data_IF_970626686773
#
_entry.id   IF_970626686773
#
_cell.length_a   1.000
_cell.length_b   1.000
_cell.length_c   1.000
_cell.angle_alpha   90.00
_cell.angle_beta   90.00
_cell.angle_gamma   90.00
#
_symmetry.space_group_name_H-M   'P 1'
#
loop_
_entity.id
_entity.type
_entity.pdbx_description
1 polymer ?
#
# COMPACT_ATOMS: atom_id res chain seq x y z
N UNK A 1 9.21 -30.02 -7.07
CA UNK A 1 10.39 -28.77 -6.01
C UNK A 1 11.06 -27.88 -6.87
N UNK A 2 11.21 -28.34 -8.49
CA UNK A 2 12.07 -27.49 -9.89
C UNK A 2 10.70 -27.02 -10.90
N UNK A 3 9.95 -26.66 -10.58
CA UNK A 3 9.06 -26.01 -11.49
C UNK A 3 9.54 -25.29 -12.78
N UNK A 4 10.09 -25.59 -13.82
CA UNK A 4 9.82 -24.47 -14.98
C UNK A 4 11.58 -24.54 -15.67
N UNK A 5 12.55 -25.51 -14.58
CA UNK A 5 13.98 -25.66 -14.96
C UNK A 5 13.85 -26.57 -17.06
N UNK A 6 12.87 -27.00 -16.83
CA UNK A 6 12.56 -27.57 -18.64
C UNK A 6 12.36 -27.23 -19.49
N UNK A 7 11.21 -25.54 -18.94
CA UNK A 7 11.35 -24.25 -20.21
C UNK A 7 12.38 -23.67 -20.36
N UNK A 8 13.62 -24.04 -19.72
CA UNK A 8 14.93 -23.17 -19.94
C UNK A 8 15.92 -23.89 -20.17
N UNK A 9 15.39 -25.28 -20.99
CA UNK A 9 16.48 -26.63 -21.33
C UNK A 9 17.79 -27.03 -20.34
N UNK A 10 17.05 -26.99 -19.16
CA UNK A 10 18.14 -26.75 -17.34
C UNK A 10 17.61 -28.15 -17.38
N UNK A 11 18.48 -29.37 -17.21
CA UNK A 11 18.16 -30.86 -17.11
C UNK A 11 18.12 -31.10 -15.06
N UNK A 12 16.58 -31.90 -14.71
CA UNK A 12 15.91 -31.72 -13.58
C UNK A 12 16.62 -33.25 -12.67
N UNK A 13 16.25 -33.23 -11.54
CA UNK A 13 16.95 -34.39 -10.49
C UNK A 13 16.31 -36.12 -11.46
N UNK A 14 15.24 -35.76 -11.97
CA UNK A 14 14.65 -37.08 -13.26
C UNK A 14 15.43 -37.18 -14.47
N UNK A 15 16.04 -36.05 -14.85
CA UNK A 15 16.69 -36.13 -16.16
C UNK A 15 18.24 -37.02 -15.49
N UNK A 16 18.45 -36.81 -14.09
CA UNK A 16 19.86 -37.31 -13.28
C UNK A 16 19.67 -38.33 -12.86
N UNK A 17 18.71 -38.82 -12.58
CA UNK A 17 17.81 -40.02 -12.15
C UNK A 17 18.09 -41.16 -13.31
N UNK A 18 17.41 -40.78 -14.58
CA UNK A 18 17.18 -41.69 -15.93
C UNK A 18 18.63 -41.69 -16.12
N UNK A 19 19.60 -40.91 -16.52
CA UNK A 19 20.88 -41.08 -16.60
C UNK A 19 21.72 -42.07 -15.86
N UNK A 20 21.66 -41.89 -14.69
CA UNK A 20 22.33 -42.93 -13.44
C UNK A 20 21.64 -44.03 -13.50
N UNK A 21 20.08 -44.71 -13.97
CA UNK A 21 19.38 -45.62 -13.81
C UNK A 21 20.47 -46.35 -15.76
N UNK A 22 20.23 -45.76 -16.26
CA UNK A 22 20.75 -46.53 -18.02
C UNK A 22 22.39 -46.35 -18.06
N UNK A 23 23.17 -45.88 -17.15
CA UNK A 23 24.58 -45.67 -17.35
C UNK A 23 25.25 -47.01 -17.21
N UNK A 24 26.30 -47.33 -17.57
CA UNK A 24 27.16 -48.46 -17.65
C UNK A 24 28.52 -48.45 -16.65
N UNK A 25 28.98 -46.91 -16.38
CA UNK A 25 29.63 -46.49 -15.38
C UNK A 25 29.09 -45.16 -14.50
N UNK A 26 28.33 -45.66 -13.17
CA UNK A 26 27.93 -44.81 -13.01
C UNK A 26 28.77 -43.38 -12.19
N UNK A 27 30.40 -43.95 -11.86
CA UNK A 27 31.17 -42.95 -11.66
C UNK A 27 31.35 -41.74 -12.66
N UNK A 28 31.75 -42.06 -13.49
CA UNK A 28 31.87 -41.70 -14.81
C UNK A 28 30.51 -40.74 -15.20
N UNK A 29 29.28 -41.14 -15.25
CA UNK A 29 28.10 -40.31 -15.32
C UNK A 29 28.25 -39.60 -14.44
N UNK A 30 28.35 -39.41 -12.71
CA UNK A 30 28.57 -38.94 -12.15
C UNK A 30 29.62 -37.14 -12.46
N UNK A 31 30.78 -37.73 -12.61
CA UNK A 31 31.86 -36.67 -12.74
C UNK A 31 31.64 -35.66 -13.92
N UNK A 32 31.04 -36.14 -15.43
CA UNK A 32 30.89 -35.34 -16.06
C UNK A 32 29.49 -34.68 -15.74
N UNK A 33 28.36 -35.30 -15.12
CA UNK A 33 27.26 -34.46 -14.63
C UNK A 33 27.76 -32.89 -13.64
N UNK A 34 29.01 -33.36 -12.92
CA UNK A 34 29.07 -32.17 -12.09
C UNK A 34 30.23 -31.16 -12.75
N UNK A 35 30.66 -31.97 -14.04
CA UNK A 35 32.02 -30.81 -14.76
C UNK A 35 30.86 -30.06 -15.51
N UNK A 36 29.89 -30.59 -16.27
CA UNK A 36 28.88 -30.24 -16.93
C UNK A 36 28.07 -28.75 -16.43
N UNK A 37 26.93 -29.22 -14.75
CA UNK A 37 26.26 -28.51 -14.48
C UNK A 37 27.11 -27.75 -12.50
N UNK A 38 28.84 -27.84 -12.89
CA UNK A 38 29.32 -26.66 -12.15
C UNK A 38 29.47 -25.71 -12.14
N UNK A 39 30.20 -24.93 -11.28
CA UNK A 39 30.27 -23.08 -11.61
C UNK A 39 31.17 -23.59 -12.60
N UNK A 40 31.16 -23.09 -13.99
CA UNK A 40 32.64 -23.32 -15.03
C UNK A 40 33.70 -21.82 -14.67
N UNK A 41 34.16 -22.06 -13.71
CA UNK A 41 35.44 -20.78 -13.96
C UNK A 41 36.71 -21.70 -13.38
N UNK A 42 37.56 -21.67 -14.74
CA UNK A 42 38.39 -22.33 -14.53
C UNK A 42 39.21 -22.22 -13.77
N UNK A 43 39.59 -21.28 -12.66
CA UNK A 43 40.17 -21.31 -11.35
C UNK A 43 39.93 -22.29 -10.03
N UNK A 44 38.22 -21.97 -10.30
CA UNK A 44 37.82 -23.16 -9.05
C UNK A 44 37.56 -24.79 -9.44
N UNK A 45 37.78 -24.96 -10.61
CA UNK A 45 38.32 -26.49 -10.66
C UNK A 45 39.68 -26.76 -10.11
N UNK A 46 40.69 -25.97 -10.36
CA UNK A 46 41.66 -26.58 -8.85
C UNK A 46 41.73 -26.07 -7.74
N UNK A 47 40.61 -25.86 -6.80
CA UNK A 47 40.34 -24.95 -5.88
C UNK A 47 39.44 -25.90 -5.05
N UNK A 48 38.31 -26.68 -5.50
CA UNK A 48 37.58 -27.68 -5.51
C UNK A 48 37.76 -28.41 -4.94
N UNK A 49 38.97 -29.23 -5.17
CA UNK A 49 39.16 -30.52 -4.29
C UNK A 49 40.42 -30.16 -2.90
N UNK A 50 40.48 -29.09 -2.76
CA UNK A 50 40.98 -28.05 -1.55
C UNK A 50 39.52 -28.20 -0.80
N UNK A 51 38.83 -27.91 -0.91
CA UNK A 51 37.46 -27.54 -0.15
C UNK A 51 37.08 -29.83 0.05
N UNK A 52 37.13 -30.17 -0.63
CA UNK A 52 37.22 -31.66 -0.51
C UNK A 52 37.95 -32.34 0.76
N UNK A 53 38.75 -31.92 0.64
CA UNK A 53 40.09 -31.85 1.73
C UNK A 53 39.50 -31.20 2.98
N UNK A 54 39.17 -30.47 3.09
CA UNK A 54 38.38 -29.74 4.38
C UNK A 54 37.38 -30.18 4.81
N UNK A 55 36.82 -31.17 4.35
CA UNK A 55 35.39 -31.90 4.92
C UNK A 55 34.19 -31.08 4.20
N UNK A 56 34.56 -29.89 3.35
CA UNK A 56 33.01 -28.95 2.80
C UNK A 56 32.66 -29.49 1.49
N UNK A 57 30.97 -30.37 2.35
CA UNK A 57 30.17 -30.45 0.84
C UNK A 57 30.50 -29.74 -0.47
N UNK A 58 30.75 -30.35 -1.45
CA UNK A 58 30.19 -29.42 -2.84
C UNK A 58 28.59 -28.89 -2.73
N UNK A 59 27.99 -29.42 -2.14
CA UNK A 59 26.38 -28.72 -2.16
C UNK A 59 26.93 -27.58 -1.17
N UNK A 60 27.35 -27.61 -0.19
CA UNK A 60 27.01 -26.68 0.72
C UNK A 60 28.11 -25.67 0.16
N UNK A 61 28.91 -25.58 -0.58
CA UNK A 61 29.69 -24.55 -1.50
C UNK A 61 28.94 -24.12 -2.07
N UNK A 62 28.18 -24.94 -3.26
CA UNK A 62 27.56 -24.13 -4.47
C UNK A 62 25.98 -23.71 -4.07
N UNK A 63 25.53 -24.11 -2.72
CA UNK A 63 24.23 -23.44 -2.12
C UNK A 63 24.98 -21.62 -1.49
N UNK A 64 26.09 -21.62 -1.01
CA UNK A 64 26.42 -20.59 -0.48
C UNK A 64 26.81 -19.56 -1.69
N UNK A 65 27.12 -20.28 -2.86
CA UNK A 65 27.56 -19.31 -4.34
C UNK A 65 26.36 -18.89 -4.95
N UNK A 66 25.51 -20.13 -4.96
CA UNK A 66 24.34 -19.61 -5.52
C UNK A 66 23.26 -17.84 -4.26
N UNK A 67 23.14 -18.36 -3.12
CA UNK A 67 22.87 -17.43 -2.49
C UNK A 67 23.57 -16.03 -2.60
N UNK A 68 24.88 -15.97 -2.38
CA UNK A 68 25.52 -14.90 -2.95
C UNK A 68 25.15 -14.14 -4.28
N UNK A 69 25.12 -15.12 -4.93
CA UNK A 69 24.96 -14.31 -7.01
C UNK A 69 23.50 -13.96 -7.04
N UNK A 70 22.43 -14.81 -5.95
CA UNK A 70 21.17 -14.13 -5.61
C UNK A 70 20.71 -12.97 -5.43
N UNK A 71 21.43 -12.72 -4.32
CA UNK A 71 21.76 -11.64 -3.35
C UNK A 71 22.17 -10.55 -4.23
N UNK A 72 23.49 -10.67 -4.98
CA UNK A 72 23.91 -9.44 -5.66
C UNK A 72 23.09 -9.09 -7.01
N UNK A 73 22.29 -10.58 -7.91
CA UNK A 73 21.05 -10.02 -8.52
C UNK A 73 19.97 -8.98 -8.13
N UNK A 74 19.85 -9.39 -6.70
CA UNK A 74 18.78 -8.36 -5.78
C UNK A 74 19.29 -6.99 -5.69
N UNK A 75 20.08 -6.72 -5.50
CA UNK A 75 21.09 -5.25 -5.46
C UNK A 75 20.98 -5.34 -6.93
N UNK A 76 21.73 -5.55 -7.77
CA UNK A 76 21.23 -5.08 -9.37
C UNK A 76 20.38 -4.46 -9.96
N UNK A 77 19.24 -5.53 -9.85
CA UNK A 77 17.75 -5.33 -9.74
C UNK A 77 17.36 -3.66 -8.71
N UNK A 78 17.48 -3.40 -7.92
CA UNK A 78 17.47 -2.64 -6.89
C UNK A 78 18.42 -1.34 -7.85
N UNK A 79 19.34 -1.37 -8.61
CA UNK A 79 20.24 -0.36 -8.70
C UNK A 79 19.80 0.04 -10.06
N UNK A 80 19.40 -0.75 -10.89
CA UNK A 80 18.55 -0.98 -12.46
C UNK A 80 17.30 -0.01 -12.09
N UNK A 81 16.71 0.00 -10.97
CA UNK A 81 15.38 0.48 -11.18
C UNK A 81 15.61 1.75 -10.40
N UNK A 82 16.45 2.10 -10.14
CA UNK A 82 16.55 3.68 -9.16
C UNK A 82 17.28 4.13 -10.60
N UNK A 83 18.11 3.53 -11.57
CA UNK A 83 19.13 4.07 -12.32
C UNK A 83 18.03 5.28 -13.11
N UNK A 84 18.90 6.04 -13.78
CA UNK A 84 18.19 7.08 -14.91
C UNK A 84 18.52 6.63 -16.16
N UNK A 85 18.70 5.26 -16.53
CA UNK A 85 19.16 4.90 -17.82
C UNK A 85 17.40 4.66 -18.37
N UNK A 86 17.45 5.16 -20.24
CA UNK A 86 15.85 5.02 -20.64
C UNK A 86 15.43 3.44 -20.83
N UNK A 87 16.67 2.38 -21.27
CA UNK A 87 16.16 1.36 -21.29
C UNK A 87 16.26 0.33 -20.55
N UNK A 88 16.27 1.08 -18.72
CA UNK A 88 16.26 -0.05 -17.59
C UNK A 88 15.17 -0.97 -17.42
N UNK A 89 13.52 -0.23 -17.73
CA UNK A 89 12.47 -1.19 -17.87
C UNK A 89 12.42 -2.32 -18.82
N UNK A 90 13.02 -2.21 -19.92
CA UNK A 90 13.44 -2.77 -21.37
C UNK A 90 14.38 -4.16 -20.10
N UNK A 91 15.15 -3.69 -19.83
CA UNK A 91 16.61 -5.02 -18.83
C UNK A 91 15.47 -5.64 -17.98
N UNK A 92 14.90 -4.61 -17.36
CA UNK A 92 13.91 -5.43 -16.50
C UNK A 92 12.50 -6.53 -16.94
N UNK A 93 12.28 -5.89 -18.08
CA UNK A 93 11.36 -7.23 -18.80
C UNK A 93 11.82 -8.52 -19.40
N UNK A 94 12.98 -8.02 -20.01
CA UNK A 94 13.80 -8.93 -20.39
C UNK A 94 14.40 -10.21 -19.57
N UNK A 95 14.72 -9.29 -18.10
CA UNK A 95 15.30 -10.55 -16.76
C UNK A 95 13.54 -11.56 -16.43
N UNK A 96 12.91 -10.30 -15.99
CA UNK A 96 11.66 -11.07 -16.09
C UNK A 96 11.15 -12.13 -16.72
N UNK A 97 10.74 -11.80 -18.01
CA UNK A 97 11.04 -13.17 -19.46
C UNK A 97 11.67 -14.44 -18.82
N UNK A 98 12.85 -13.90 -18.87
CA UNK A 98 14.25 -15.60 -18.29
C UNK A 98 13.49 -15.85 -16.90
N UNK A 99 12.98 -15.22 -15.96
CA UNK A 99 13.59 -15.63 -14.47
C UNK A 99 11.63 -16.09 -13.92
N UNK A 100 10.58 -15.61 -14.61
CA UNK A 100 9.27 -15.77 -14.75
C UNK A 100 8.50 -17.75 -14.50
N UNK A 101 9.26 -18.31 -15.28
CA UNK A 101 9.30 -19.63 -15.46
C UNK A 101 9.56 -20.07 -14.00
N UNK A 102 10.68 -20.07 -13.16
CA UNK A 102 11.36 -20.41 -12.11
C UNK A 102 10.32 -19.47 -10.42
N UNK A 103 9.51 -18.63 -11.06
CA UNK A 103 8.60 -17.54 -9.43
C UNK A 103 8.54 -19.22 -8.98
N UNK A 104 8.14 -20.55 -9.28
CA UNK A 104 8.07 -20.84 -7.67
C UNK A 104 9.04 -21.67 -7.31
N UNK A 105 10.12 -21.56 -7.76
CA UNK A 105 11.44 -22.07 -7.34
C UNK A 105 11.80 -21.16 -5.85
N UNK A 106 11.95 -21.54 -4.39
CA UNK A 106 11.92 -20.63 -3.40
C UNK A 106 13.09 -20.15 -4.01
N UNK A 107 14.30 -20.29 -4.27
CA UNK A 107 15.83 -20.17 -4.52
C UNK A 107 15.59 -18.80 -5.32
N UNK A 108 14.69 -18.45 -6.38
CA UNK A 108 14.70 -17.58 -7.26
C UNK A 108 13.39 -16.36 -7.20
N UNK A 109 12.56 -16.96 -6.81
CA UNK A 109 10.99 -16.62 -6.15
C UNK A 109 11.79 -14.95 -5.78
N UNK A 110 12.45 -14.68 -4.77
CA UNK A 110 12.72 -13.19 -4.38
C UNK A 110 13.03 -12.44 -5.57
N UNK A 111 13.81 -13.10 -6.27
CA UNK A 111 14.37 -11.95 -7.68
C UNK A 111 13.36 -11.50 -8.44
N UNK A 112 12.33 -12.65 -9.18
CA UNK A 112 11.12 -12.30 -9.01
C UNK A 112 10.45 -11.42 -8.86
N UNK A 113 10.14 -11.16 -7.29
CA UNK A 113 9.22 -11.05 -6.82
C UNK A 113 10.49 -9.21 -7.11
N UNK A 114 11.35 -9.27 -6.59
CA UNK A 114 11.84 -7.61 -6.49
C UNK A 114 11.85 -6.84 -8.45
N UNK A 115 11.77 -8.10 -9.24
CA UNK A 115 11.69 -7.40 -10.18
C UNK A 115 10.21 -7.10 -10.75
N UNK A 116 9.58 -7.71 -10.49
CA UNK A 116 7.90 -7.43 -10.80
C UNK A 116 7.45 -6.07 -9.57
N UNK A 117 8.40 -5.79 -9.11
CA UNK A 117 7.79 -4.77 -7.66
C UNK A 117 8.16 -3.31 -8.74
N UNK A 118 9.70 -3.39 -9.11
CA UNK A 118 9.98 -2.51 -9.94
C UNK A 118 9.41 -1.82 -11.14
N UNK A 119 8.38 -2.86 -12.26
CA UNK A 119 8.13 -2.96 -13.20
C UNK A 119 6.92 -1.65 -13.24
N UNK A 120 6.84 -0.62 -13.91
CA UNK A 120 5.69 0.25 -14.04
C UNK A 120 4.33 -0.45 -14.35
N UNK A 121 4.41 -1.19 -15.35
CA UNK A 121 3.21 -2.00 -15.88
C UNK A 121 3.90 -3.43 -16.36
N UNK A 122 3.40 -4.48 -15.38
CA UNK A 122 3.80 -6.04 -15.19
C UNK A 122 2.43 -6.63 -16.54
N UNK A 123 3.58 -7.36 -17.87
CA UNK A 123 2.58 -7.82 -18.39
C UNK A 123 1.22 -9.14 -17.64
N UNK A 124 0.21 -8.36 -18.26
CA UNK A 124 -1.16 -8.73 -17.97
C UNK A 124 -1.41 -10.65 -18.03
N UNK A 125 -0.68 -11.24 -18.88
CA UNK A 125 -0.45 -12.66 -18.63
C UNK A 125 0.49 -13.16 -17.52
N UNK A 126 1.15 -12.43 -17.10
CA UNK A 126 1.76 -12.56 -15.53
C UNK A 126 1.15 -12.32 -14.69
N UNK A 127 0.08 -11.22 -14.50
CA UNK A 127 -0.86 -10.60 -13.34
C UNK A 127 -1.71 -11.98 -13.41
N UNK A 128 -2.09 -12.19 -14.44
CA UNK A 128 -3.07 -13.47 -13.85
C UNK A 128 -2.58 -15.27 -13.55
N UNK A 129 -1.39 -14.76 -13.83
CA UNK A 129 -0.48 -16.18 -13.47
C UNK A 129 -0.16 -16.10 -11.82
N UNK A 130 -0.01 -14.77 -11.31
CA UNK A 130 0.37 -14.55 -10.48
C UNK A 130 -1.35 -14.72 -9.21
N UNK A 131 -2.07 -13.83 -9.74
CA UNK A 131 -3.64 -13.60 -9.18
C UNK A 131 -3.85 -15.27 -8.99
N UNK A 132 -4.04 -15.93 -10.06
CA UNK A 132 -4.50 -17.51 -9.98
C UNK A 132 -3.72 -18.27 -8.71
N UNK A 133 -2.43 -18.01 -8.22
CA UNK A 133 -1.63 -18.67 -7.38
C UNK A 133 -1.52 -17.54 -6.15
N UNK A 134 -2.67 -18.20 -4.90
CA UNK A 134 -2.64 -17.96 -4.04
C UNK A 134 -1.30 -17.78 -2.81
N UNK A 135 0.09 -18.21 -3.34
CA UNK A 135 1.12 -18.45 -2.66
C UNK A 135 2.29 -17.19 -2.67
N UNK A 136 1.87 -17.31 -4.60
CA UNK A 136 2.46 -16.12 -5.26
C UNK A 136 1.84 -14.72 -5.00
N UNK A 137 0.70 -14.64 -4.75
CA UNK A 137 -0.42 -13.23 -4.35
C UNK A 137 0.21 -12.92 -3.09
N UNK A 138 0.06 -13.93 -2.39
CA UNK A 138 0.43 -13.47 -1.03
C UNK A 138 2.05 -12.66 -0.59
N UNK A 139 2.66 -13.09 -1.64
CA UNK A 139 4.38 -12.94 -0.79
C UNK A 139 4.19 -11.66 -2.14
N UNK A 140 3.23 -11.08 -3.04
CA UNK A 140 3.62 -10.00 -4.13
C UNK A 140 3.86 -8.99 -3.07
N UNK A 141 4.89 -8.33 -3.66
CA UNK A 141 4.79 -6.89 -3.49
C UNK A 141 3.40 -5.39 -3.36
N UNK A 142 3.18 -5.05 -2.25
CA UNK A 142 1.27 -3.97 -2.57
C UNK A 142 2.06 -3.21 -3.89
N UNK A 143 2.79 -3.30 -4.82
CA UNK A 143 3.06 -2.00 -5.74
C UNK A 143 2.69 -3.07 -7.41
N UNK A 144 2.79 -4.73 -6.89
CA UNK A 144 2.24 -5.76 -7.91
C UNK A 144 0.59 -5.63 -7.83
N UNK A 145 0.37 -5.79 -6.41
CA UNK A 145 -1.01 -6.02 -6.49
C UNK A 145 -2.25 -4.68 -6.39
N UNK A 146 -1.54 -3.76 -6.51
CA UNK A 146 -2.14 -2.28 -6.84
C UNK A 146 -2.61 -2.62 -8.54
N UNK A 147 -1.42 -3.16 -9.03
CA UNK A 147 -1.61 -3.30 -11.02
C UNK A 147 -2.96 -3.86 -10.95
N UNK A 148 -3.12 -5.57 -10.20
CA UNK A 148 -4.23 -6.11 -10.03
C UNK A 148 -5.26 -5.25 -9.61
N UNK A 149 -5.60 -5.20 -8.95
CA UNK A 149 -6.78 -4.47 -7.76
C UNK A 149 -7.26 -3.50 -8.95
N UNK A 150 -6.94 -2.59 -9.82
CA UNK A 150 -7.67 -1.48 -10.47
C UNK A 150 -8.43 -1.93 -11.57
N UNK A 151 -7.95 -3.33 -12.24
CA UNK A 151 -8.70 -3.76 -12.96
C UNK A 151 -9.68 -5.12 -11.91
N UNK A 152 -9.47 -5.04 -10.91
CA UNK A 152 -10.48 -6.01 -10.12
C UNK A 152 -10.79 -5.62 -8.55
N UNK A 153 -12.47 -4.78 -9.17
CA UNK A 153 -12.99 -4.30 -8.01
C UNK A 153 -13.13 -5.18 -6.75
N UNK A 154 -13.49 -6.27 -6.87
CA UNK A 154 -14.11 -7.43 -5.70
C UNK A 154 -13.01 -7.77 -5.26
N UNK A 155 -11.69 -8.37 -6.10
CA UNK A 155 -10.70 -9.06 -5.31
C UNK A 155 -9.96 -7.48 -4.43
N UNK A 156 -10.00 -6.28 -4.45
CA UNK A 156 -9.49 -5.09 -3.72
C UNK A 156 -10.88 -4.94 -2.71
N UNK A 157 -12.20 -4.94 -3.00
CA UNK A 157 -13.22 -5.28 -1.49
C UNK A 157 -12.96 -5.98 -0.77
N UNK A 158 -12.60 -7.33 -1.22
CA UNK A 158 -12.31 -8.28 -0.13
C UNK A 158 -10.91 -8.08 0.32
N UNK A 159 -9.93 -7.55 -0.19
CA UNK A 159 -8.43 -7.05 0.65
C UNK A 159 -8.98 -5.62 1.62
N UNK A 160 -10.19 -4.75 1.50
CA UNK A 160 -10.15 -3.56 1.94
C UNK A 160 -11.22 -3.67 2.92
N UNK A 161 -11.98 -4.79 3.07
CA UNK A 161 -13.09 -4.68 3.79
C UNK A 161 -13.20 -4.95 5.29
N UNK A 162 -12.23 -6.15 5.39
CA UNK A 162 -11.54 -6.15 7.00
C UNK A 162 -11.06 -5.16 7.27
N UNK A 163 -10.53 -3.93 6.95
CA UNK A 163 -9.18 -3.04 7.24
C UNK A 163 -10.59 -2.07 7.89
N UNK A 164 -11.24 -2.11 6.63
CA UNK A 164 -12.68 -0.67 6.99
C UNK A 164 -13.53 -1.46 8.33
N UNK A 165 -13.68 -2.90 8.26
CA UNK A 165 -14.19 -3.40 10.21
C UNK A 165 -13.67 -3.10 10.83
N UNK A 166 -12.32 -3.37 10.71
CA UNK A 166 -11.42 -3.52 11.73
C UNK A 166 -11.64 -1.93 12.17
N UNK A 167 -11.34 -1.12 11.84
CA UNK A 167 -11.17 0.60 11.96
C UNK A 167 -12.49 1.28 12.48
N UNK A 168 -13.70 0.44 12.19
CA UNK A 168 -14.69 1.06 13.12
C UNK A 168 -14.96 0.08 14.37
N UNK A 169 -14.57 -1.19 14.61
CA UNK A 169 -14.39 -1.44 16.04
C UNK A 169 -13.43 -1.07 16.94
N UNK A 170 -12.26 -0.58 16.29
CA UNK A 170 -11.46 0.18 17.11
C UNK A 170 -11.74 1.87 17.55
N UNK A 171 -12.81 2.36 16.46
CA UNK A 171 -12.95 3.64 17.02
C UNK A 171 -14.19 3.41 18.16
N UNK A 172 -15.10 2.85 17.72
CA UNK A 172 -16.00 2.37 18.84
C UNK A 172 -15.22 2.36 20.04
N UNK A 173 -14.71 1.19 19.86
CA UNK A 173 -13.68 0.83 21.52
C UNK A 173 -13.13 1.89 21.76
N UNK A 174 -13.13 2.48 21.15
CA UNK A 174 -11.72 4.22 21.73
C UNK A 174 -13.03 5.15 22.21
N UNK A 175 -14.14 4.84 21.50
CA UNK A 175 -15.61 5.75 21.98
C UNK A 175 -16.03 5.55 23.77
N UNK A 176 -16.14 4.30 23.61
CA UNK A 176 -17.15 3.54 25.13
C UNK A 176 -15.73 2.88 26.06
N UNK A 177 -14.35 3.25 25.87
CA UNK A 177 -13.75 3.05 26.72
C UNK A 177 -13.48 3.68 28.50
N UNK A 178 -13.78 3.07 29.26
CA UNK A 178 -13.76 3.36 30.33
C UNK A 178 -12.64 4.37 30.94
N UNK A 179 -11.51 4.15 30.36
CA UNK A 179 -10.34 5.26 30.60
C UNK A 179 -10.18 6.80 30.13
N UNK A 180 -12.00 7.17 30.28
CA UNK A 180 -11.82 8.36 29.52
C UNK A 180 -12.17 9.04 30.54
N UNK A 181 -10.91 10.25 30.70
CA UNK A 181 -10.90 11.18 31.30
C UNK A 181 -11.67 12.45 30.86
N UNK A 182 -11.67 13.63 31.66
CA UNK A 182 -11.86 15.07 31.43
C UNK A 182 -10.72 15.72 30.25
N UNK A 183 -9.52 15.27 30.62
CA UNK A 183 -8.52 15.78 30.01
C UNK A 183 -8.25 14.27 28.81
N UNK A 184 -8.94 13.17 28.90
CA UNK A 184 -8.30 12.30 27.73
C UNK A 184 -9.43 12.02 27.37
N UNK A 185 -10.18 12.86 26.91
CA UNK A 185 -11.34 11.85 25.64
C UNK A 185 -11.77 11.62 24.48
N UNK A 186 -12.27 11.06 23.79
CA UNK A 186 -12.21 10.71 22.34
C UNK A 186 -11.87 11.99 21.32
N UNK A 187 -12.68 13.07 21.72
CA UNK A 187 -11.82 14.59 20.51
C UNK A 187 -10.76 14.81 21.33
N UNK A 188 -10.04 14.73 21.89
CA UNK A 188 -8.83 14.54 22.37
C UNK A 188 -6.93 14.65 21.43
N UNK A 189 -7.81 13.79 20.75
CA UNK A 189 -6.48 12.86 19.61
C UNK A 189 -6.21 13.69 18.82
N UNK A 190 -5.06 14.49 18.76
CA UNK A 190 -4.81 15.27 17.31
C UNK A 190 -4.94 14.67 15.85
N UNK A 191 -5.24 15.42 14.81
CA UNK A 191 -5.14 15.08 13.57
C UNK A 191 -4.18 14.24 13.33
N UNK A 192 -3.03 14.79 13.57
CA UNK A 192 -1.65 13.90 13.35
C UNK A 192 -1.72 12.52 13.82
N UNK A 193 -1.81 12.39 14.97
CA UNK A 193 -2.14 11.24 15.42
C UNK A 193 -2.90 10.28 15.02
N UNK A 194 -4.34 10.61 15.19
CA UNK A 194 -5.28 9.67 14.46
C UNK A 194 -4.66 9.01 13.39
N UNK A 195 -4.06 9.74 11.88
CA UNK A 195 -3.65 9.10 11.47
C UNK A 195 -2.58 8.23 11.26
N UNK A 196 -1.86 8.39 12.30
CA UNK A 196 -0.76 7.08 12.32
C UNK A 196 -1.79 5.69 12.98
N UNK A 197 -2.92 5.63 12.86
CA UNK A 197 -3.19 4.19 13.04
C UNK A 197 -3.09 2.93 12.17
N UNK A 198 -3.08 1.83 12.08
CA UNK A 198 -2.26 0.71 11.33
C UNK A 198 -3.59 1.08 10.09
N UNK A 199 -4.67 0.68 10.24
CA UNK A 199 -5.71 0.91 9.21
C UNK A 199 -5.14 1.91 8.51
N UNK A 200 -5.26 3.09 8.73
CA UNK A 200 -5.24 4.34 7.65
C UNK A 200 -3.89 3.74 7.16
N UNK A 201 -2.65 4.27 7.70
CA UNK A 201 -1.22 3.80 7.12
C UNK A 201 -1.36 2.32 6.10
N UNK A 202 -2.25 1.39 6.88
CA UNK A 202 -2.24 0.29 5.78
C UNK A 202 -3.56 0.38 4.24
N UNK A 203 -3.98 1.20 4.27
CA UNK A 203 -5.13 1.87 3.63
C UNK A 203 -4.18 2.68 2.37
N UNK A 204 -3.68 3.44 2.88
CA UNK A 204 -2.60 4.48 2.06
C UNK A 204 -1.80 3.82 1.73
N UNK A 205 -0.59 2.78 2.26
CA UNK A 205 0.15 1.87 1.43
C UNK A 205 -0.35 1.00 0.29
N UNK A 206 -2.08 0.68 0.78
CA UNK A 206 -2.83 0.03 -0.64
C UNK A 206 -2.75 0.43 -1.84
N UNK A 207 -3.47 2.13 -1.51
CA UNK A 207 -3.45 2.93 -2.52
C UNK A 207 -2.54 3.25 -3.18
N UNK A 208 -0.98 3.74 -2.78
CA UNK A 208 -0.19 4.69 -3.13
C UNK A 208 -0.61 6.00 -3.73
N UNK A 209 -0.33 5.86 -5.47
CA UNK A 209 -0.37 7.03 -6.41
C UNK A 209 -1.75 6.34 -6.96
N UNK A 210 -2.28 5.51 -6.92
CA UNK A 210 -3.73 5.25 -7.88
C UNK A 210 -4.54 5.60 -7.60
N UNK A 211 -5.26 6.35 -8.37
CA UNK A 211 -6.24 7.38 -8.54
C UNK A 211 -8.01 6.33 -8.34
N UNK A 212 -7.87 5.44 -9.46
CA UNK A 212 -8.90 4.52 -9.50
C UNK A 212 -8.88 3.82 -7.83
N UNK A 213 -7.69 3.07 -7.52
CA UNK A 213 -7.88 2.52 -6.15
C UNK A 213 -8.88 3.47 -4.93
N UNK A 214 -7.91 5.13 -5.26
CA UNK A 214 -8.51 5.76 -4.27
C UNK A 214 -9.93 5.92 -3.93
N UNK A 215 -10.64 5.98 -5.50
CA UNK A 215 -11.66 6.19 -5.57
C UNK A 215 -12.76 5.00 -5.44
N UNK A 216 -12.29 3.82 -5.64
CA UNK A 216 -13.00 2.57 -5.27
C UNK A 216 -12.93 2.39 -3.65
N UNK A 217 -12.15 2.95 -2.67
CA UNK A 217 -12.16 3.23 -1.75
C UNK A 217 -13.12 4.18 -1.35
N UNK A 218 -13.02 5.78 -1.93
CA UNK A 218 -14.01 6.23 -1.40
C UNK A 218 -15.39 5.92 -1.59
N UNK A 219 -15.73 5.24 -2.71
CA UNK A 219 -17.15 4.84 -3.22
C UNK A 219 -17.26 3.82 -2.37
N UNK A 220 -16.56 2.74 -1.47
CA UNK A 220 -16.89 1.91 -0.19
C UNK A 220 -16.97 2.39 0.70
N UNK A 221 -16.57 3.43 1.19
CA UNK A 221 -16.91 4.60 2.43
C UNK A 221 -18.21 5.18 2.74
N UNK A 222 -18.71 5.58 0.87
CA UNK A 222 -20.25 6.29 0.73
C UNK A 222 -21.27 5.33 0.70
N UNK A 223 -20.62 4.01 0.35
CA UNK A 223 -21.51 2.94 0.28
C UNK A 223 -21.58 2.78 1.51
N UNK A 224 -21.08 2.48 3.28
CA UNK A 224 -21.09 1.96 3.77
C UNK A 224 -21.76 2.61 5.03
N UNK A 225 -21.22 4.09 4.91
CA UNK A 225 -21.87 5.15 5.19
C UNK A 225 -23.41 5.26 5.06
N UNK A 226 -23.69 5.62 3.95
CA UNK A 226 -25.26 5.64 3.75
C UNK A 226 -26.34 3.93 4.05
N UNK A 227 -25.61 2.95 3.79
CA UNK A 227 -26.39 1.62 4.75
C UNK A 227 -26.05 1.51 6.28
N UNK A 228 -25.18 2.05 6.88
CA UNK A 228 -24.81 1.77 7.91
C UNK A 228 -25.55 2.68 8.91
N UNK A 229 -25.15 4.50 8.30
CA UNK A 229 -25.37 5.31 9.09
C UNK A 229 -24.25 5.57 10.11
N UNK A 230 -22.91 4.98 10.28
CA UNK A 230 -21.49 5.04 11.12
C UNK A 230 -20.50 6.05 10.65
N UNK A 231 -21.08 7.43 11.32
CA UNK A 231 -19.76 8.35 11.06
C UNK A 231 -18.58 8.22 10.86
N UNK A 232 -18.16 7.15 11.65
CA UNK A 232 -16.57 6.47 11.76
C UNK A 232 -16.50 6.34 10.16
N UNK A 233 -16.82 5.98 9.38
CA UNK A 233 -16.41 6.07 7.85
C UNK A 233 -15.87 7.51 7.35
N UNK A 234 -17.23 8.59 7.83
CA UNK A 234 -16.73 10.03 7.47
C UNK A 234 -15.46 10.54 8.06
N UNK A 235 -15.34 10.17 9.68
CA UNK A 235 -13.61 10.11 9.92
C UNK A 235 -12.36 9.48 8.86
N UNK A 236 -12.87 8.14 8.40
CA UNK A 236 -11.61 7.66 7.76
C UNK A 236 -11.87 8.25 6.19
N UNK A 237 -12.81 9.08 5.67
CA UNK A 237 -12.24 9.53 4.36
C UNK A 237 -11.36 10.52 4.53
N UNK A 238 -11.46 11.21 5.80
CA UNK A 238 -11.14 12.82 6.35
C UNK A 238 -9.60 12.54 6.23
N UNK A 239 -9.15 11.29 7.34
CA UNK A 239 -8.10 11.16 7.96
C UNK A 239 -7.03 10.20 6.54
N UNK A 240 -7.55 9.35 5.70
CA UNK A 240 -7.18 9.30 4.68
C UNK A 240 -6.31 9.91 4.11
N UNK A 241 -7.84 10.78 3.39
CA UNK A 241 -7.18 12.08 2.26
C UNK A 241 -6.03 12.94 2.87
N UNK A 242 -6.09 13.30 4.10
CA UNK A 242 -5.09 14.02 4.78
C UNK A 242 -3.76 12.96 5.11
N UNK A 243 -4.36 11.61 5.02
CA UNK A 243 -2.51 10.90 4.87
C UNK A 243 -2.00 10.93 3.99
N UNK A 244 -3.21 10.69 2.52
CA UNK A 244 -2.06 11.05 1.56
C UNK A 244 -1.21 12.13 1.36
N UNK A 245 -2.05 13.37 1.74
CA UNK A 245 -1.47 14.50 2.06
C UNK A 245 -0.28 14.44 2.57
N UNK A 246 0.23 13.91 3.85
CA UNK A 246 1.12 14.17 4.61
C UNK A 246 2.38 13.68 3.90
N UNK A 247 2.21 12.76 3.05
CA UNK A 247 2.85 12.09 1.88
C UNK A 247 3.17 12.45 0.09
N UNK A 248 2.64 13.90 0.63
CA UNK A 248 2.61 14.42 -0.67
C UNK A 248 2.20 14.01 -1.94
N UNK A 249 0.89 13.20 -2.12
CA UNK A 249 0.93 12.13 -2.88
C UNK A 249 -0.11 13.44 -3.90
N UNK A 250 0.39 14.56 -4.77
CA UNK A 250 -0.21 15.03 -5.53
C UNK A 250 -1.37 14.19 -6.69
N UNK A 251 -0.67 13.13 -7.49
CA UNK A 251 -1.89 12.85 -7.78
C UNK A 251 -3.03 12.56 -7.57
N UNK A 252 -3.59 12.14 -6.72
CA UNK A 252 -4.85 11.56 -5.83
C UNK A 252 -5.54 13.57 -5.21
N UNK A 253 -4.28 14.08 -4.42
CA UNK A 253 -4.85 15.71 -3.71
C UNK A 253 -5.23 16.81 -4.44
N UNK A 254 -4.34 16.51 -5.67
CA UNK A 254 -4.51 17.81 -6.66
C UNK A 254 -6.80 17.18 -7.38
N UNK A 255 -6.84 16.53 -7.57
CA UNK A 255 -7.90 16.18 -7.79
C UNK A 255 -9.18 15.34 -7.29
N UNK A 256 -8.76 15.22 -5.80
CA UNK A 256 -9.83 15.37 -4.76
C UNK A 256 -10.85 16.70 -4.82
N UNK A 257 -11.84 16.98 -4.97
CA UNK A 257 -12.57 18.29 -4.56
C UNK A 257 -12.71 18.73 -3.43
N UNK A 258 -12.53 17.96 -2.02
CA UNK A 258 -12.70 18.18 -0.98
C UNK A 258 -11.20 18.39 -0.33
N UNK A 259 -10.35 18.39 -0.97
CA UNK A 259 -9.16 18.75 -0.16
C UNK A 259 -8.29 19.82 0.31
N UNK A 260 -9.04 20.69 -0.41
CA UNK A 260 -8.69 22.03 0.56
C UNK A 260 -9.42 22.09 1.28
N UNK A 261 -10.70 22.12 1.36
CA UNK A 261 -11.68 21.77 2.42
C UNK A 261 -11.59 21.51 4.08
N UNK A 262 -11.30 19.47 3.61
CA UNK A 262 -10.51 18.91 4.62
C UNK A 262 -9.35 19.36 5.35
N UNK A 263 -8.21 20.45 4.28
CA UNK A 263 -7.29 20.89 4.79
C UNK A 263 -7.55 22.03 5.90
N UNK A 264 -8.17 22.27 5.10
CA UNK A 264 -8.38 24.04 6.15
C UNK A 264 -9.42 23.68 7.51
N UNK A 265 -10.85 22.61 7.24
CA UNK A 265 -11.16 22.04 8.46
C UNK A 265 -10.17 21.11 9.30
N UNK A 266 -9.07 20.30 8.79
CA UNK A 266 -8.04 20.01 9.38
C UNK A 266 -7.45 20.70 10.92
N UNK A 267 -6.95 22.19 10.38
CA UNK A 267 -6.66 23.00 10.87
C UNK A 267 -7.40 23.67 12.06
N UNK A 268 -8.94 23.62 11.91
CA UNK A 268 -9.59 24.42 12.53
C UNK A 268 -9.83 23.01 14.23
N UNK A 269 -10.12 21.85 13.44
CA UNK A 269 -9.52 20.92 14.53
C UNK A 269 -8.65 20.65 15.35
N UNK A 270 -7.53 21.07 14.61
CA UNK A 270 -6.06 20.84 15.46
C UNK A 270 -5.97 22.00 16.41
N UNK A 271 -6.44 23.06 15.92
CA UNK A 271 -6.84 24.23 16.66
C UNK A 271 -8.20 24.61 17.84
N UNK A 272 -8.76 23.62 17.87
CA UNK A 272 -10.09 23.46 18.56
C UNK A 272 -10.73 24.43 18.20
N UNK A 273 -10.63 25.31 17.25
CA UNK A 273 -11.30 26.77 16.99
C UNK A 273 -11.66 27.15 15.36
N UNK A 274 -12.18 27.45 15.08
CA UNK A 274 -13.02 28.18 14.00
C UNK A 274 -13.01 29.47 13.92
N UNK A 275 -12.03 30.34 14.09
CA UNK A 275 -12.09 31.63 13.61
C UNK A 275 -12.62 32.24 12.26
N UNK A 276 -12.75 33.64 12.44
CA UNK A 276 -13.94 34.45 11.53
C UNK A 276 -13.32 34.27 10.07
N UNK A 277 -11.58 34.25 9.50
CA UNK A 277 -11.10 33.77 8.50
C UNK A 277 -11.72 32.30 7.55
N UNK A 278 -11.14 31.20 8.82
CA UNK A 278 -11.40 29.94 8.73
C UNK A 278 -12.84 29.64 8.34
N UNK A 279 -13.71 30.26 8.81
CA UNK A 279 -15.32 30.43 8.54
C UNK A 279 -15.70 30.67 7.28
N UNK A 280 -14.88 31.53 7.05
CA UNK A 280 -15.02 32.49 5.89
C UNK A 280 -14.94 31.10 4.06
N UNK A 281 -13.43 30.76 4.70
CA UNK A 281 -13.14 29.71 3.71
C UNK A 281 -13.47 28.46 3.20
N UNK A 282 -13.98 27.71 4.67
CA UNK A 282 -15.19 26.88 4.57
C UNK A 282 -16.48 27.05 3.85
N UNK A 283 -16.89 28.45 4.57
CA UNK A 283 -18.04 28.99 3.61
C UNK A 283 -17.70 29.07 2.01
N UNK A 284 -16.64 29.13 1.51
CA UNK A 284 -16.24 29.91 -0.01
C UNK A 284 -16.21 28.57 -0.50
N UNK A 285 -15.88 27.60 0.04
CA UNK A 285 -15.67 26.39 -0.59
C UNK A 285 -17.11 25.79 -0.73
N UNK A 286 -18.21 25.80 0.15
CA UNK A 286 -19.15 25.36 0.24
C UNK A 286 -20.47 26.17 -0.62
N UNK A 287 -20.39 27.48 -0.83
CA UNK A 287 -21.04 28.28 -1.65
C UNK A 287 -20.14 28.38 -3.07
N UNK A 288 -19.08 27.53 -3.43
CA UNK A 288 -18.63 27.24 -4.67
C UNK A 288 -18.80 26.25 -5.38
N UNK A 289 -19.77 25.37 -4.80
CA UNK A 289 -20.23 23.87 -5.39
C UNK A 289 -21.25 24.56 -6.27
N UNK A 290 -21.32 24.12 -7.60
CA UNK A 290 -22.33 24.88 -8.56
C UNK A 290 -23.29 23.32 -8.74
N UNK A 291 -24.32 24.27 -9.17
CA UNK A 291 -25.29 22.50 -9.77
C UNK A 291 -25.10 21.82 -10.67
N UNK A 292 -25.36 20.92 -10.52
CA UNK A 292 -24.56 19.57 -11.28
C UNK A 292 -23.17 19.05 -10.40
N UNK A 293 -23.15 19.06 -9.45
CA UNK A 293 -21.74 18.78 -8.71
C UNK A 293 -22.33 18.52 -7.27
N UNK A 294 -23.07 17.26 -7.44
CA UNK A 294 -23.99 17.30 -5.94
C UNK A 294 -23.28 16.16 -5.72
N UNK A 295 -22.14 15.34 -6.07
CA UNK A 295 -21.70 14.59 -5.59
C UNK A 295 -20.15 15.11 -4.71
N UNK A 296 -19.88 16.58 -5.22
CA UNK A 296 -19.06 16.95 -4.50
C UNK A 296 -19.74 17.29 -2.83
N UNK A 297 -21.11 18.04 -2.69
CA UNK A 297 -21.51 18.49 -2.42
C UNK A 297 -21.62 17.48 -1.05
N UNK A 298 -21.96 16.08 -1.67
CA UNK A 298 -21.97 14.71 -0.86
C UNK A 298 -20.74 14.14 0.13
N UNK A 299 -19.90 14.36 -0.77
CA UNK A 299 -18.39 14.06 -0.46
C UNK A 299 -18.06 15.62 0.99
N UNK A 300 -18.26 16.60 0.75
CA UNK A 300 -17.98 17.52 1.72
C UNK A 300 -19.12 17.33 2.77
N UNK A 301 -20.25 17.18 2.50
CA UNK A 301 -21.17 16.57 3.61
C UNK A 301 -20.49 15.62 4.46
N UNK A 302 -20.25 14.67 3.96
CA UNK A 302 -19.64 13.10 4.63
C UNK A 302 -18.50 13.89 5.43
N UNK A 303 -17.23 14.59 5.32
CA UNK A 303 -16.45 15.63 5.86
C UNK A 303 -16.90 16.07 7.16
N UNK A 304 -17.61 16.98 7.03
CA UNK A 304 -18.79 17.47 7.73
C UNK A 304 -18.92 16.35 8.88
N UNK A 305 -19.78 15.60 8.72
CA UNK A 305 -20.43 14.58 9.37
C UNK A 305 -19.05 13.69 10.41
N UNK A 306 -18.03 14.05 10.38
CA UNK A 306 -16.90 13.82 10.88
C UNK A 306 -17.12 14.00 12.56
N UNK A 307 -17.02 13.21 13.44
CA UNK A 307 -17.65 13.78 14.98
C UNK A 307 -16.61 15.12 15.74
N UNK A 308 -15.28 14.67 15.21
CA UNK A 308 -14.36 15.75 15.39
C UNK A 308 -14.55 17.30 14.64
N UNK A 309 -15.00 16.72 13.73
CA UNK A 309 -15.67 18.57 12.71
C UNK A 309 -16.76 18.60 13.21
N UNK A 310 -17.43 17.97 13.95
CA UNK A 310 -18.81 18.42 14.30
C UNK A 310 -18.50 19.30 15.67
N UNK A 311 -17.38 18.50 16.86
CA UNK A 311 -16.95 18.49 17.72
C UNK A 311 -16.75 20.17 17.93
N UNK A 312 -15.86 20.35 16.98
CA UNK A 312 -15.15 21.76 16.53
C UNK A 312 -16.15 22.54 16.23
N UNK A 313 -17.26 22.65 15.45
CA UNK A 313 -17.96 23.52 15.20
C UNK A 313 -18.69 23.79 16.53
N UNK A 314 -19.65 22.75 17.00
CA UNK A 314 -20.67 22.71 18.20
C UNK A 314 -19.26 23.90 19.02
N UNK A 315 -18.44 23.13 19.38
CA UNK A 315 -17.32 24.06 20.22
C UNK A 315 -16.95 25.55 19.93
N UNK A 316 -17.06 25.70 18.79
CA UNK A 316 -16.64 27.04 18.28
C UNK A 316 -18.01 28.43 18.23
N UNK A 317 -19.05 27.58 17.95
CA UNK A 317 -20.50 28.50 18.07
C UNK A 317 -20.64 28.45 19.19
N UNK A 318 -20.35 27.85 20.34
CA UNK A 318 -21.04 28.03 22.03
C UNK A 318 -19.69 28.69 22.47
N UNK A 319 -18.88 29.07 21.97
CA UNK A 319 -17.65 30.40 22.45
C UNK A 319 -17.93 31.74 22.09
N UNK A 320 -18.29 31.31 20.74
CA UNK A 320 -18.75 32.67 19.87
C UNK A 320 -19.90 33.38 20.59
N UNK A 321 -20.98 32.20 21.08
CA UNK A 321 -21.84 32.87 21.65
C UNK A 321 -21.69 33.16 23.18
N UNK A 322 -20.94 33.00 23.98
CA UNK A 322 -20.18 33.37 25.03
C UNK A 322 -20.06 34.59 25.42
N UNK A 323 -18.89 35.08 24.32
CA UNK A 323 -18.54 36.32 23.68
C UNK A 323 -19.39 37.58 23.47
N UNK A 324 -20.14 36.77 22.40
CA UNK A 324 -21.61 37.46 22.44
C UNK A 324 -22.46 38.32 23.58
N UNK A 325 -22.45 37.25 24.47
CA UNK A 325 -23.31 37.33 25.79
C UNK A 325 -22.37 38.57 26.78
N UNK A 326 -21.00 37.99 26.64
CA UNK A 326 -19.82 39.29 27.58
C UNK A 326 -20.08 40.65 27.12
N UNK A 327 -20.59 40.79 25.97
CA UNK A 327 -20.54 41.53 25.04
C UNK A 327 -21.77 42.33 24.72
N UNK A 328 -22.77 41.95 25.78
CA UNK A 328 -24.24 42.52 25.35
C UNK A 328 -25.11 42.22 23.94
N UNK A 329 -24.24 41.31 23.30
CA UNK A 329 -24.13 41.84 21.57
C UNK A 329 -25.39 39.86 21.21
N UNK A 330 -26.03 40.61 20.12
CA UNK A 330 -27.12 39.14 19.57
C UNK A 330 -26.10 38.62 18.88
N UNK A 331 -26.71 36.97 18.55
CA UNK A 331 -25.89 36.14 17.72
C UNK A 331 -25.94 36.31 16.30
N UNK A 332 -27.03 36.85 15.71
CA UNK A 332 -26.76 37.68 14.17
C UNK A 332 -25.98 38.66 13.83
N UNK A 333 -25.44 39.06 14.88
CA UNK A 333 -24.19 39.83 14.66
C UNK A 333 -22.83 39.29 14.22
N UNK A 334 -22.69 38.02 14.97
CA UNK A 334 -21.68 37.14 15.10
C UNK A 334 -21.79 36.47 13.40
N UNK A 335 -21.15 36.91 12.19
CA UNK A 335 -20.89 35.76 10.95
C UNK A 335 -20.69 34.79 11.36
N UNK A 336 -19.51 34.22 12.22
CA UNK A 336 -18.76 33.08 12.71
C UNK A 336 -20.23 32.15 12.90
N UNK A 337 -20.96 32.68 13.86
CA UNK A 337 -21.73 31.86 14.38
C UNK A 337 -23.33 31.68 13.24
N UNK A 338 -23.37 32.04 12.49
CA UNK A 338 -24.05 32.67 11.11
C UNK A 338 -23.87 31.59 10.32
N UNK A 339 -22.58 31.19 9.83
CA UNK A 339 -21.40 30.01 8.92
C UNK A 339 -21.86 28.71 9.52
N UNK A 340 -21.14 28.87 10.97
CA UNK A 340 -21.21 27.49 11.17
C UNK A 340 -22.40 26.32 11.91
N UNK A 341 -23.70 27.13 11.59
CA UNK A 341 -24.68 26.66 11.81
C UNK A 341 -25.48 26.91 10.90
N UNK A 342 -25.55 27.11 9.47
CA UNK A 342 -25.86 27.06 8.23
C UNK A 342 -25.17 25.38 7.63
#
# INVERSE_FOLDING_TARGET
MFAGLPELGIANGEDLKETLTNCTEPLKAIDQFQMENGILLPTLQSALPFLDLHGTPRLEFHQSVFDELRDKLMERVATIAEGKEDDRYVKLEELLEKSFPLVKMPSIQPVVMQVLKHLPKVPEKKLKLVMADKELYKVCAVQVKRQIWQDNQALFGDEVSPLLKQYIVEKEAALFSSDLSILHNFFSSSPKARRQGEVVLRLTQMIGKNVKLYDMVLQFLRTLFLRTRNVHYCTLRAELLMSLHDLDISEICSVDPCHKFTWCLDACIREKFVDGKRARELQGFLDGVKKGQEQVLGDLSMILCDPFASNTLVLSIIRNLQELLSQDALPRVSRCVCVCVR
#
